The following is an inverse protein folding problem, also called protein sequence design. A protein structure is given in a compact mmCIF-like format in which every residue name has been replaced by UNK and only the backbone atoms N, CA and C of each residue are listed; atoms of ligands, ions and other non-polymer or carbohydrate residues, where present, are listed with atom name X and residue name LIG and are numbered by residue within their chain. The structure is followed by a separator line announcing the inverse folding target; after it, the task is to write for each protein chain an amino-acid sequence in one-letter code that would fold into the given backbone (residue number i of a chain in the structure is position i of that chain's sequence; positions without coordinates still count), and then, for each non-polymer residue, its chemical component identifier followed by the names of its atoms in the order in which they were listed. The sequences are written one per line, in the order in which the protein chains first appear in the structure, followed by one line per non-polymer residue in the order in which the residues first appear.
data_IF_426148915551
#
_entry.id   IF_426148915551
#
_cell.length_a   1.000
_cell.length_b   1.000
_cell.length_c   1.000
_cell.angle_alpha   90.00
_cell.angle_beta   90.00
_cell.angle_gamma   90.00
#
_symmetry.space_group_name_H-M   'P 1'
#
loop_
_entity.id
_entity.type
_entity.pdbx_description
1 polymer ?
#
# COMPACT_ATOMS: atom_id res chain seq x y z
N UNK A 1 -3.33 8.47 -2.98
CA UNK A 1 -2.74 6.93 -3.82
C UNK A 1 -3.86 5.85 -3.11
N UNK A 2 -3.89 5.81 -1.83
CA UNK A 2 -4.49 4.83 -1.07
C UNK A 2 -5.72 4.17 -1.37
N UNK A 3 -6.82 5.38 -1.43
CA UNK A 3 -8.16 5.14 -1.92
C UNK A 3 -8.14 4.53 -3.20
N UNK A 4 -7.36 5.03 -4.09
CA UNK A 4 -7.39 4.80 -5.61
C UNK A 4 -6.60 3.33 -5.33
N UNK A 5 -5.70 2.63 -4.69
CA UNK A 5 -5.34 1.34 -4.47
C UNK A 5 -6.64 0.41 -3.99
N UNK A 6 -7.18 1.07 -2.97
CA UNK A 6 -8.70 0.54 -2.59
C UNK A 6 -9.00 -0.12 -3.75
N UNK A 7 -9.91 1.09 -4.72
CA UNK A 7 -10.71 1.00 -5.51
C UNK A 7 -10.19 0.19 -6.46
N UNK A 8 -9.31 -0.37 -7.06
CA UNK A 8 -8.43 -0.56 -8.12
C UNK A 8 -8.09 -2.86 -7.19
N UNK A 9 -8.78 -2.90 -5.84
CA UNK A 9 -9.28 -4.22 -5.11
C UNK A 9 -7.34 -4.43 -4.51
N UNK A 10 -6.67 -3.51 -4.26
CA UNK A 10 -5.30 -3.78 -3.78
C UNK A 10 -5.97 -4.16 -2.42
N UNK A 11 -5.07 -4.51 -1.68
CA UNK A 11 -5.20 -4.94 0.25
C UNK A 11 -4.02 -4.50 0.79
N UNK A 12 -4.52 -3.79 1.91
CA UNK A 12 -3.86 -3.69 2.90
C UNK A 12 -2.82 -4.70 3.54
N UNK A 13 -1.65 -4.85 2.95
CA UNK A 13 -0.68 -6.02 3.54
C UNK A 13 -0.07 -5.56 4.90
N UNK A 14 0.19 -4.45 4.70
CA UNK A 14 1.11 -4.01 5.92
C UNK A 14 1.41 -2.29 6.05
N UNK A 15 1.70 -1.90 7.39
CA UNK A 15 2.14 -0.55 7.78
C UNK A 15 3.53 -0.21 8.15
N UNK A 16 4.50 -0.10 7.88
CA UNK A 16 5.96 0.05 8.04
C UNK A 16 5.81 1.41 8.86
N UNK A 17 6.05 2.05 9.89
CA UNK A 17 6.51 3.40 10.47
C UNK A 17 7.93 3.71 10.47
N UNK A 18 7.84 5.09 9.85
CA UNK A 18 9.30 6.08 9.96
C UNK A 18 10.21 4.87 9.89
N UNK A 19 10.01 4.64 8.51
CA UNK A 19 10.98 3.95 7.28
C UNK A 19 11.90 5.08 6.38
N UNK A 20 11.35 6.00 6.07
CA UNK A 20 11.84 6.64 5.07
C UNK A 20 11.78 8.45 5.81
N UNK A 21 12.69 8.98 5.95
CA UNK A 21 13.16 9.89 6.22
C UNK A 21 13.63 11.27 5.16
N UNK A 22 12.49 12.31 5.04
CA UNK A 22 12.80 13.19 4.02
C UNK A 22 11.87 14.63 4.89
N UNK A 23 13.08 15.76 4.42
CA UNK A 23 12.95 16.73 4.67
C UNK A 23 12.35 17.00 6.31
N UNK A 24 13.16 16.61 7.02
CA UNK A 24 13.01 16.75 8.83
C UNK A 24 11.53 15.89 9.17
N UNK A 25 11.38 15.15 8.28
CA UNK A 25 10.13 14.21 8.86
C UNK A 25 10.17 12.66 8.13
N UNK A 26 9.76 12.38 9.54
CA UNK A 26 9.80 10.53 9.50
C UNK A 26 8.30 10.00 8.54
N UNK A 27 8.75 9.51 7.75
CA UNK A 27 7.42 8.83 6.41
C UNK A 27 7.28 7.36 6.86
N UNK A 28 5.95 6.73 6.85
CA UNK A 28 5.20 5.76 7.01
C UNK A 28 4.91 5.61 5.58
N UNK A 29 5.82 3.70 5.28
CA UNK A 29 5.36 2.68 4.22
C UNK A 29 4.59 1.92 3.85
N UNK A 30 3.26 1.95 3.90
CA UNK A 30 2.14 1.72 3.01
C UNK A 30 1.97 0.57 2.24
N UNK A 31 2.02 -0.63 2.45
CA UNK A 31 1.91 -1.79 1.53
C UNK A 31 1.06 -2.34 0.66
N UNK A 32 0.78 -2.37 -0.10
CA UNK A 32 -0.56 -2.89 -0.74
C UNK A 32 -0.20 -3.39 -1.96
N UNK A 33 -0.64 -4.89 -1.92
CA UNK A 33 -0.70 -6.18 -2.24
C UNK A 33 -2.43 -6.31 -3.34
N UNK A 34 -1.57 -7.29 -4.48
CA UNK A 34 -3.24 -8.44 -4.89
C UNK A 34 -2.59 -9.49 -5.67
N UNK A 35 -3.01 -10.57 -5.11
CA UNK A 35 -2.97 -11.88 -5.96
C UNK A 35 -3.20 -12.27 -6.87
N UNK A 36 -2.27 -12.64 -7.95
CA UNK A 36 -2.84 -12.66 -9.66
C UNK A 36 -4.05 -13.54 -9.60
N UNK A 37 -4.30 -14.29 -8.51
CA UNK A 37 -6.01 -15.27 -8.61
C UNK A 37 -7.01 -13.94 -8.18
N UNK A 38 -6.95 -13.00 -7.49
CA UNK A 38 -7.67 -12.17 -7.35
C UNK A 38 -7.90 -11.09 -8.59
N UNK A 39 -6.99 -10.99 -9.21
CA UNK A 39 -6.64 -10.35 -10.51
C UNK A 39 -7.82 -11.11 -11.72
N UNK A 40 -7.38 -12.02 -11.95
CA UNK A 40 -8.02 -13.19 -12.67
C UNK A 40 -9.41 -13.35 -12.56
N UNK A 41 -9.69 -13.11 -11.36
CA UNK A 41 -11.15 -13.42 -10.81
C UNK A 41 -12.62 -12.14 -10.93
N UNK A 42 -12.31 -10.97 -11.50
CA UNK A 42 -12.42 -9.57 -11.75
C UNK A 42 -12.82 -9.31 -12.94
#
# INVERSE_FOLDING_TARGET
MMRLGEKSGLKLEGQIRKVRYWQETWYDSMKYGILREELKNK
#
